data_IF_022874977246
#
_entry.id   IF_022874977246
#
_cell.length_a   1.000
_cell.length_b   1.000
_cell.length_c   1.000
_cell.angle_alpha   90.00
_cell.angle_beta   90.00
_cell.angle_gamma   90.00
#
_symmetry.space_group_name_H-M   'P 1'
#
loop_
_entity.id
_entity.type
_entity.pdbx_description
1 polymer ?
#
# COMPACT_ATOMS: atom_id res chain seq x y z
N UNK A 1 11.36 -10.40 -16.01
CA UNK A 1 11.01 -9.65 -15.06
C UNK A 1 12.03 -8.21 -14.61
N UNK A 2 11.14 -7.51 -14.29
CA UNK A 2 12.02 -5.74 -14.34
C UNK A 2 10.47 -4.74 -13.76
N UNK A 3 9.25 -5.05 -13.00
CA UNK A 3 8.44 -4.10 -12.61
C UNK A 3 8.86 -3.75 -11.70
N UNK A 4 9.50 -4.37 -10.55
CA UNK A 4 10.42 -3.16 -9.83
C UNK A 4 12.13 -4.07 -9.82
N UNK A 5 12.95 -3.26 -9.34
CA UNK A 5 14.04 -3.38 -9.00
C UNK A 5 13.96 -4.22 -7.20
N UNK A 6 15.15 -4.97 -6.57
CA UNK A 6 15.50 -5.78 -5.44
C UNK A 6 15.61 -4.17 -4.91
N UNK A 7 15.76 -3.04 -4.69
CA UNK A 7 15.72 -1.82 -3.47
C UNK A 7 14.35 -1.30 -3.52
N UNK A 8 13.70 -1.02 -5.12
CA UNK A 8 12.28 -0.84 -4.56
C UNK A 8 11.39 -1.61 -3.82
N UNK A 9 11.74 -3.11 -4.41
CA UNK A 9 11.04 -4.27 -3.73
C UNK A 9 10.97 -4.30 -2.38
N UNK A 10 12.58 -4.18 -1.68
CA UNK A 10 12.75 -4.30 -0.42
C UNK A 10 11.91 -2.86 0.07
N UNK A 11 12.31 -2.27 -0.33
CA UNK A 11 11.47 -0.56 0.22
C UNK A 11 10.02 -0.65 0.73
N UNK A 12 9.40 -1.14 -0.40
CA UNK A 12 7.79 -1.48 -0.41
C UNK A 12 7.34 -3.07 0.67
N UNK A 13 8.56 -3.84 0.74
CA UNK A 13 8.53 -4.54 1.67
C UNK A 13 8.35 -4.17 2.81
N UNK A 14 9.24 -3.26 3.28
CA UNK A 14 9.05 -2.87 4.70
C UNK A 14 7.88 -1.38 5.09
N UNK A 15 7.36 -0.97 3.81
CA UNK A 15 6.48 -0.71 4.02
C UNK A 15 4.82 -0.90 4.65
N UNK A 16 4.73 -2.16 3.38
CA UNK A 16 3.91 -2.75 3.50
C UNK A 16 3.67 -3.85 4.56
N UNK A 17 4.90 -4.43 5.33
CA UNK A 17 4.88 -5.32 6.28
C UNK A 17 4.40 -4.51 7.46
N UNK A 18 4.40 -3.06 7.80
CA UNK A 18 4.54 -2.25 8.72
C UNK A 18 2.59 -1.76 8.11
N UNK A 19 1.81 -2.27 7.35
CA UNK A 19 0.86 -2.37 6.79
C UNK A 19 0.40 -0.70 6.19
N UNK A 20 1.29 -0.05 6.25
CA UNK A 20 1.04 1.07 5.49
C UNK A 20 0.09 0.93 4.03
N UNK A 21 -0.87 1.74 3.89
CA UNK A 21 -1.80 1.75 2.50
C UNK A 21 -0.97 1.69 1.57
N UNK A 22 -1.63 0.77 0.93
CA UNK A 22 -0.78 0.59 -0.78
C UNK A 22 -1.69 0.48 -1.88
N UNK A 23 -1.84 1.20 -2.44
CA UNK A 23 -2.37 1.62 -4.01
C UNK A 23 -1.88 1.19 -5.40
N UNK A 24 -2.12 0.64 -6.00
CA UNK A 24 -2.08 -0.35 -7.16
C UNK A 24 -2.50 0.94 -8.55
N UNK A 25 -2.17 1.97 -9.01
CA UNK A 25 -3.09 2.94 -10.10
C UNK A 25 -2.06 2.27 -11.54
N UNK A 26 -3.01 1.99 -12.43
CA UNK A 26 -2.13 2.45 -13.68
C UNK A 26 -3.53 2.94 -14.80
N UNK A 27 -3.47 3.40 -15.40
CA UNK A 27 -4.28 4.33 -16.65
C UNK A 27 -4.92 2.95 -17.61
N UNK A 28 -4.13 1.80 -18.18
CA UNK A 28 -4.58 0.88 -19.23
C UNK A 28 -4.90 -0.30 -18.36
N UNK A 29 -6.15 -0.95 -18.91
CA UNK A 29 -6.66 -2.22 -17.95
C UNK A 29 -6.15 -3.52 -18.41
N UNK A 30 -6.25 -4.23 -17.35
CA UNK A 30 -5.52 -5.40 -17.89
C UNK A 30 -3.87 -5.22 -17.57
N UNK A 31 -3.54 -4.16 -17.06
CA UNK A 31 -2.18 -4.27 -17.37
C UNK A 31 -0.64 -5.13 -15.97
N UNK A 32 -2.64 -5.51 -14.87
CA UNK A 32 -1.60 -6.33 -13.74
C UNK A 32 -1.66 -5.60 -12.51
N UNK A 33 -2.28 -4.85 -12.57
CA UNK A 33 -2.83 -4.11 -11.11
C UNK A 33 -3.16 -4.91 -10.24
N UNK A 34 -3.71 -6.31 -10.26
CA UNK A 34 -4.67 -7.10 -9.48
C UNK A 34 -3.06 -7.78 -8.82
N UNK A 35 -2.62 -8.07 -10.34
CA UNK A 35 -1.43 -9.15 -9.81
C UNK A 35 -0.16 -8.39 -9.46
N UNK A 36 -0.09 -7.23 -9.69
CA UNK A 36 1.38 -6.68 -8.46
C UNK A 36 0.92 -6.27 -6.96
N UNK A 37 -0.63 -6.12 -7.37
CA UNK A 37 -1.11 -6.15 -5.29
C UNK A 37 -1.09 -7.53 -4.52
N UNK A 38 -1.54 -8.10 -5.34
CA UNK A 38 -1.51 -9.58 -4.76
C UNK A 38 -0.44 -9.89 -4.35
N UNK A 39 0.79 -9.95 -5.54
CA UNK A 39 2.34 -10.40 -5.03
C UNK A 39 2.83 -9.42 -4.10
N UNK A 40 2.92 -8.40 -3.86
CA UNK A 40 3.08 -7.12 -2.70
C UNK A 40 2.53 -8.13 -1.39
N UNK A 41 1.26 -7.93 -1.44
CA UNK A 41 0.64 -8.31 -0.46
C UNK A 41 1.27 -9.60 0.75
N UNK A 42 1.74 -10.66 -0.03
CA UNK A 42 2.72 -12.00 0.67
C UNK A 42 3.59 -11.18 1.04
N UNK A 43 4.06 -9.75 1.45
CA UNK A 43 5.30 -9.07 2.34
C UNK A 43 4.83 -8.89 3.78
N UNK A 44 2.60 -9.37 3.61
CA UNK A 44 2.44 -8.93 4.91
C UNK A 44 2.83 -10.08 5.44
N UNK A 45 2.66 -9.55 7.12
CA UNK A 45 2.95 -10.59 8.03
C UNK A 45 1.80 -11.52 8.05
N UNK A 46 2.21 -12.78 8.55
CA UNK A 46 1.10 -13.97 8.52
C UNK A 46 0.26 -13.80 10.02
N UNK A 47 0.66 -13.00 10.94
CA UNK A 47 -0.55 -11.97 11.80
C UNK A 47 -1.54 -11.74 11.57
N UNK A 48 -1.37 -10.72 10.21
CA UNK A 48 -2.32 -9.80 9.57
C UNK A 48 -3.83 -10.43 9.21
N UNK A 49 -4.60 -10.57 9.80
CA UNK A 49 -5.76 -10.71 8.71
C UNK A 49 -6.14 -9.78 7.85
N UNK A 50 -6.32 -10.73 6.92
CA UNK A 50 -7.04 -10.03 5.55
C UNK A 50 -8.55 -10.24 5.56
N UNK A 51 -8.85 -8.92 5.07
CA UNK A 51 -10.35 -9.16 4.78
C UNK A 51 -10.75 -7.99 3.72
N UNK A 52 -11.12 -8.72 2.69
CA UNK A 52 -12.02 -8.61 1.57
C UNK A 52 -12.55 -7.77 1.35
N UNK A 53 -13.02 -6.57 1.11
CA UNK A 53 -14.42 -5.90 0.88
C UNK A 53 -15.54 -6.47 0.02
N UNK A 54 -16.72 -6.46 0.11
CA UNK A 54 -17.47 -7.28 -0.28
C UNK A 54 -17.78 -5.84 -1.85
N UNK A 55 -17.19 -4.99 -2.43
CA UNK A 55 -17.61 -3.91 -3.07
C UNK A 55 -18.98 -3.11 -2.97
N UNK A 56 -19.60 -3.05 -3.59
CA UNK A 56 -21.08 -2.30 -3.61
C UNK A 56 -21.94 -2.88 -2.63
N UNK A 57 -21.78 -4.42 -2.07
CA UNK A 57 -22.62 -4.81 -1.52
C UNK A 57 -21.95 -4.92 0.27
N UNK A 58 -21.21 -4.20 0.66
CA UNK A 58 -20.20 -3.57 1.48
C UNK A 58 -21.12 -2.86 2.55
N UNK A 59 -21.47 -3.49 3.71
CA UNK A 59 -22.33 -2.82 4.86
C UNK A 59 -21.74 -2.89 6.12
N UNK A 60 -20.28 -2.72 6.36
CA UNK A 60 -19.45 -2.47 7.09
C UNK A 60 -20.23 -3.43 8.82
N UNK A 61 -20.92 -3.58 8.66
CA UNK A 61 -21.78 -4.67 9.87
C UNK A 61 -20.06 -5.02 11.02
N UNK A 62 -18.90 -5.07 10.82
CA UNK A 62 -18.05 -5.77 11.16
C UNK A 62 -17.02 -4.53 11.62
N UNK A 63 -17.51 -2.91 11.04
CA UNK A 63 -16.68 -2.18 11.36
C UNK A 63 -17.85 -1.15 12.41
N UNK A 64 -16.98 -1.06 14.10
CA UNK A 64 -18.13 -0.48 15.12
C UNK A 64 -18.17 1.00 14.60
N UNK A 65 -16.96 1.74 14.21
CA UNK A 65 -16.90 3.48 13.97
C UNK A 65 -17.50 3.51 12.56
N UNK A 66 -18.12 2.77 11.91
CA UNK A 66 -18.39 3.25 10.16
C UNK A 66 -19.47 4.20 10.61
N UNK A 67 -20.33 4.53 11.24
CA UNK A 67 -21.35 5.49 11.61
C UNK A 67 -20.19 7.10 12.08
N UNK A 68 -19.37 6.40 12.43
CA UNK A 68 -18.38 7.92 13.27
C UNK A 68 -17.47 8.36 11.78
N UNK A 69 -17.59 7.27 10.38
CA UNK A 69 -16.73 7.76 9.81
C UNK A 69 -17.80 8.02 8.80
N UNK A 70 -18.93 8.25 8.91
CA UNK A 70 -20.19 8.66 8.16
C UNK A 70 -21.03 7.84 6.97
N UNK A 71 -20.54 6.34 7.79
CA UNK A 71 -21.50 5.42 6.99
C UNK A 71 -22.92 5.52 7.55
N UNK A 72 -24.12 5.28 6.77
CA UNK A 72 -25.58 5.61 6.75
C UNK A 72 -26.11 4.52 6.51
N UNK A 73 -26.10 3.43 7.83
CA UNK A 73 -27.02 2.07 7.98
C UNK A 73 -28.61 1.82 8.49
N UNK A 74 -29.05 1.68 8.61
CA UNK A 74 -30.44 1.69 9.31
C UNK A 74 -30.56 0.25 9.94
N UNK A 75 -29.41 -0.73 9.75
CA UNK A 75 -28.79 -1.84 10.02
C UNK A 75 -27.93 -1.83 11.24
N UNK A 76 -28.82 -2.98 12.25
CA UNK A 76 -27.90 -2.81 13.81
C UNK A 76 -26.33 -3.41 13.26
N UNK A 77 -25.05 -3.06 13.88
CA UNK A 77 -23.63 -3.52 14.24
C UNK A 77 -24.30 -5.43 14.68
N UNK A 78 -23.77 -6.21 13.86
CA UNK A 78 -24.10 -7.13 14.01
C UNK A 78 -23.25 -7.34 15.15
N UNK A 79 -22.89 -7.66 16.83
CA UNK A 79 -21.94 -8.16 17.73
C UNK A 79 -21.27 -9.80 17.18
N UNK A 80 -20.24 -9.44 16.08
CA UNK A 80 -19.12 -10.10 16.14
C UNK A 80 -17.54 -9.73 17.06
N UNK A 81 -17.08 -10.28 17.13
CA UNK A 81 -15.51 -10.26 17.70
C UNK A 81 -15.54 -8.93 16.21
N UNK A 82 -15.31 -7.51 16.02
CA UNK A 82 -14.70 -6.78 15.43
C UNK A 82 -13.32 -7.03 14.89
N UNK A 83 -12.88 -7.08 13.44
CA UNK A 83 -11.85 -6.97 13.54
C UNK A 83 -10.46 -6.08 14.01
N UNK A 84 -9.77 -6.33 14.93
CA UNK A 84 -9.05 -5.06 15.37
C UNK A 84 -8.29 -4.31 14.23
N UNK A 85 -8.37 -3.18 14.16
CA UNK A 85 -6.89 -1.70 13.19
C UNK A 85 -6.24 -2.83 13.47
N UNK A 86 -5.27 -2.34 14.21
CA UNK A 86 -4.13 -2.77 14.50
C UNK A 86 -3.10 -4.33 14.27
N UNK A 87 -4.28 -5.48 13.45
CA UNK A 87 -3.69 -6.59 12.85
C UNK A 87 -4.48 -6.95 11.14
N UNK A 88 -5.36 -5.79 11.38
CA UNK A 88 -6.12 -5.79 9.81
C UNK A 88 -5.98 -5.26 8.94
N UNK A 89 -5.68 -5.82 7.39
CA UNK A 89 -5.58 -5.43 6.30
C UNK A 89 -6.74 -5.41 5.41
N UNK A 90 -7.35 -4.15 5.38
CA UNK A 90 -8.52 -4.14 4.04
C UNK A 90 -7.91 -4.66 2.51
N UNK A 91 -8.90 -4.94 2.13
CA UNK A 91 -8.48 -5.48 0.51
C UNK A 91 -9.42 -4.89 -0.28
N UNK A 92 -9.30 -4.13 -1.09
CA UNK A 92 -10.56 -3.42 -2.38
C UNK A 92 -9.55 -4.21 -3.46
N UNK A 93 -10.75 -5.01 -4.09
CA UNK A 93 -10.36 -5.86 -5.77
C UNK A 93 -9.40 -4.26 -6.59
N UNK A 94 -10.44 -2.96 -6.42
CA UNK A 94 -11.06 -2.14 -7.15
C UNK A 94 -11.67 -0.94 -6.36
N UNK A 95 -10.59 0.47 -6.49
CA UNK A 95 -11.64 1.89 -6.41
C UNK A 95 -12.33 2.38 -7.46
N UNK A 96 -13.50 1.80 -8.02
CA UNK A 96 -14.15 1.76 -9.21
C UNK A 96 -15.62 1.64 -8.61
N UNK A 97 -16.52 2.12 -10.12
CA UNK A 97 -17.90 2.08 -10.21
C UNK A 97 -17.91 1.14 -11.23
N UNK A 98 -17.31 0.07 -11.85
CA UNK A 98 -17.22 -0.98 -13.39
C UNK A 98 -17.89 -1.81 -12.77
N UNK A 99 -17.74 -2.39 -11.90
CA UNK A 99 -18.48 -4.20 -11.35
C UNK A 99 -18.80 -4.14 -10.27
N UNK A 100 -19.92 -4.33 -9.42
CA UNK A 100 -20.36 -4.58 -8.09
C UNK A 100 -19.29 -5.25 -7.53
N UNK A 101 -18.42 -6.09 -7.96
CA UNK A 101 -17.28 -6.36 -6.78
C UNK A 101 -16.22 -5.41 -6.75
N UNK A 102 -16.37 -4.15 -7.28
CA UNK A 102 -15.47 -3.87 -6.65
C UNK A 102 -16.09 -2.26 -6.11
N UNK A 103 -15.38 -1.83 -5.25
CA UNK A 103 -15.83 -0.83 -3.77
C UNK A 103 -15.56 0.70 -4.58
N UNK A 104 -16.94 1.51 -4.48
CA UNK A 104 -16.93 2.98 -4.77
C UNK A 104 -17.73 3.62 -3.93
N UNK A 105 -18.06 4.78 -4.49
CA UNK A 105 -18.83 5.75 -3.61
C UNK A 105 -18.56 5.98 -2.14
N UNK A 106 -19.69 5.32 -1.31
CA UNK A 106 -19.90 5.52 -0.09
C UNK A 106 -18.71 4.30 0.91
N UNK A 107 -18.83 3.31 0.16
CA UNK A 107 -18.18 2.46 0.39
C UNK A 107 -16.62 2.60 0.66
N UNK A 108 -16.47 2.95 -0.71
CA UNK A 108 -14.74 3.41 -0.95
C UNK A 108 -14.53 4.07 0.04
N UNK A 109 -15.39 5.46 0.17
CA UNK A 109 -15.36 6.70 1.62
C UNK A 109 -14.79 6.41 2.88
N UNK A 110 -15.62 5.16 2.99
CA UNK A 110 -15.43 4.21 4.36
C UNK A 110 -13.93 3.56 4.82
N UNK A 111 -14.19 2.79 3.72
CA UNK A 111 -12.97 2.12 3.98
C UNK A 111 -11.54 2.89 3.41
N UNK A 112 -11.45 4.12 3.14
CA UNK A 112 -10.39 4.84 3.35
C UNK A 112 -10.73 5.75 4.67
N UNK A 113 -11.96 6.14 4.69
CA UNK A 113 -11.79 6.76 6.58
C UNK A 113 -11.19 5.71 7.51
N UNK A 114 -11.11 4.30 7.40
CA UNK A 114 -10.88 3.50 8.31
C UNK A 114 -9.25 3.29 8.52
N UNK A 115 -8.72 4.19 7.41
CA UNK A 115 -6.98 4.30 7.40
C UNK A 115 -6.60 5.06 9.00
N UNK A 116 -7.63 5.62 9.29
CA UNK A 116 -7.33 6.83 10.23
C UNK A 116 -7.54 6.39 11.63
N UNK A 117 -7.97 4.73 11.86
CA UNK A 117 -8.55 4.05 13.28
C UNK A 117 -6.81 3.19 12.88
N UNK A 118 -6.34 3.74 11.84
CA UNK A 118 -4.91 1.84 11.73
C UNK A 118 -5.15 1.12 10.90
N UNK A 119 -6.26 0.88 10.67
CA UNK A 119 -6.24 -0.13 9.76
C UNK A 119 -5.10 -0.10 8.51
N UNK A 120 -4.82 -1.55 7.80
CA UNK A 120 -3.91 -1.03 6.76
C UNK A 120 -4.89 -1.43 5.37
N UNK A 121 -4.41 -1.13 4.32
CA UNK A 121 -5.22 -1.31 2.79
C UNK A 121 -4.89 -1.47 1.47
N UNK A 122 -4.94 -2.42 0.64
CA UNK A 122 -4.45 -2.61 -0.02
C UNK A 122 -5.40 -2.07 -1.42
N UNK A 123 -5.27 -1.48 -2.38
CA UNK A 123 -6.29 -1.70 -3.49
C UNK A 123 -5.55 -0.82 -4.59
N UNK A 124 -6.60 -1.07 -5.71
CA UNK A 124 -6.41 -0.73 -7.11
C UNK A 124 -7.13 0.28 -7.75
N UNK A 125 -6.64 0.98 -8.79
CA UNK A 125 -7.41 2.26 -9.20
C UNK A 125 -6.91 2.44 -10.32
N UNK A 126 -8.04 2.82 -11.47
CA UNK A 126 -7.59 3.23 -13.18
C UNK A 126 -7.39 4.55 -12.81
N UNK A 127 -5.65 5.19 -13.05
CA UNK A 127 -5.05 6.21 -12.77
C UNK A 127 -3.52 5.96 -13.17
N UNK A 128 -3.22 7.06 -13.99
CA UNK A 128 -2.17 7.20 -14.78
C UNK A 128 -1.15 7.93 -14.33
N UNK A 129 -1.21 8.44 -12.91
CA UNK A 129 -0.04 9.05 -12.30
C UNK A 129 -1.29 9.15 -10.49
N UNK A 130 -0.29 10.33 -9.88
CA UNK A 130 -0.29 10.23 -8.28
C UNK A 130 -1.74 11.67 -8.39
N UNK A 131 -1.72 12.64 -9.18
CA UNK A 131 -2.47 13.64 -9.46
C UNK A 131 -3.68 12.89 -10.17
N UNK A 132 -4.15 12.11 -10.79
CA UNK A 132 -5.27 11.66 -11.42
C UNK A 132 -5.73 10.52 -10.06
N UNK A 133 -4.48 10.14 -9.25
CA UNK A 133 -5.39 9.27 -8.42
C UNK A 133 -6.29 10.15 -7.61
N UNK A 134 -5.86 10.90 -6.74
CA UNK A 134 -6.29 12.10 -6.07
C UNK A 134 -7.51 12.81 -6.67
N UNK A 135 -7.67 13.03 -8.06
CA UNK A 135 -8.67 13.30 -8.60
C UNK A 135 -9.93 12.76 -8.81
N UNK A 136 -9.95 11.50 -9.13
CA UNK A 136 -10.36 10.25 -9.43
C UNK A 136 -11.77 10.11 -7.49
N UNK A 137 -10.65 10.03 -6.50
CA UNK A 137 -10.72 9.73 -5.10
C UNK A 137 -11.53 11.34 -4.76
N UNK A 138 -11.29 12.46 -4.97
CA UNK A 138 -11.14 13.67 -4.21
C UNK A 138 -12.94 13.94 -5.43
N UNK A 139 -12.99 13.72 -6.24
CA UNK A 139 -13.91 14.11 -7.09
C UNK A 139 -15.18 12.96 -6.49
N UNK A 140 -16.84 13.62 -6.90
CA UNK A 140 -18.09 12.65 -6.73
C UNK A 140 -18.07 11.45 -7.21
N UNK A 141 -18.37 10.21 -6.66
CA UNK A 141 -19.12 10.63 -5.58
C UNK A 141 -18.58 10.59 -4.16
N UNK A 142 -16.98 10.24 -3.95
CA UNK A 142 -16.49 9.66 -2.94
C UNK A 142 -16.09 11.48 -2.27
N UNK A 143 -15.43 12.69 -2.99
CA UNK A 143 -15.69 13.48 -2.42
C UNK A 143 -14.19 13.69 -1.22
N UNK A 144 -13.28 12.79 -1.25
CA UNK A 144 -12.33 12.74 -0.13
C UNK A 144 -11.70 14.37 -0.48
N UNK A 145 -11.76 14.82 1.10
CA UNK A 145 -10.69 16.26 1.35
C UNK A 145 -9.44 15.85 1.45
N UNK A 146 -8.78 17.23 1.41
CA UNK A 146 -6.65 16.52 1.16
C UNK A 146 -6.79 16.12 2.37
N UNK A 147 -7.32 15.83 3.75
CA UNK A 147 -6.43 15.18 4.64
C UNK A 147 -6.85 13.93 4.84
N UNK A 148 -7.77 13.14 4.20
CA UNK A 148 -8.39 11.89 3.82
C UNK A 148 -7.75 11.43 2.69
N UNK A 149 -7.14 12.45 1.67
CA UNK A 149 -6.39 11.56 0.50
C UNK A 149 -4.85 11.56 1.31
N UNK A 150 -4.21 12.23 2.36
CA UNK A 150 -3.22 11.86 2.90
C UNK A 150 -2.42 10.87 3.52
N UNK A 151 -4.05 9.80 3.61
CA UNK A 151 -3.86 8.52 4.20
C UNK A 151 -3.84 7.18 3.34
N UNK A 152 -3.48 7.59 2.07
CA UNK A 152 -3.13 6.56 1.06
C UNK A 152 -1.79 5.99 1.50
N UNK A 153 -0.80 6.26 2.40
CA UNK A 153 0.60 5.87 2.18
C UNK A 153 1.17 6.04 0.80
N UNK A 154 1.29 4.60 -0.03
CA UNK A 154 2.15 4.19 -1.21
C UNK A 154 1.35 3.57 -2.13
N UNK A 155 1.57 4.62 -3.22
CA UNK A 155 1.33 4.66 -4.39
C UNK A 155 1.74 4.26 -5.66
N UNK A 156 1.55 3.43 -6.10
CA UNK A 156 2.87 2.99 -7.62
C UNK A 156 1.82 2.88 -8.40
N UNK A 157 2.63 3.90 -9.61
CA UNK A 157 1.76 3.75 -10.96
C UNK A 157 2.68 2.74 -11.86
N UNK A 158 1.87 1.90 -12.38
CA UNK A 158 2.17 1.05 -13.61
C UNK A 158 1.86 1.27 -14.58
N UNK A 159 2.62 1.08 -15.63
CA UNK A 159 3.17 1.53 -17.22
C UNK A 159 3.41 0.28 -17.58
N UNK A 160 3.22 0.18 -19.08
CA UNK A 160 3.39 -0.39 -19.64
C UNK A 160 5.48 0.73 -20.26
N UNK A 161 6.55 0.09 -20.76
CA UNK A 161 7.55 0.59 -21.34
C UNK A 161 7.14 0.34 -22.73
N UNK A 162 8.37 1.15 -23.46
CA UNK A 162 7.84 1.07 -25.06
C UNK A 162 7.82 -0.27 -25.90
N UNK A 163 8.30 -1.43 -25.11
CA UNK A 163 8.61 -2.51 -25.53
C UNK A 163 7.55 -3.54 -25.44
N UNK A 164 6.62 -2.66 -24.34
CA UNK A 164 5.45 -3.82 -23.91
C UNK A 164 5.76 -4.29 -22.44
N UNK A 165 6.71 -3.89 -21.98
CA UNK A 165 6.84 -4.92 -20.40
C UNK A 165 6.56 -4.05 -19.31
N UNK A 166 5.91 -4.33 -18.56
CA UNK A 166 5.53 -3.44 -17.23
C UNK A 166 6.71 -3.30 -16.36
N UNK A 167 6.37 -1.74 -16.36
CA UNK A 167 7.15 -1.12 -15.16
C UNK A 167 6.36 -0.42 -14.26
N UNK A 168 7.02 -0.37 -12.68
CA UNK A 168 6.60 0.78 -12.32
C UNK A 168 7.35 2.29 -12.72
N UNK A 169 5.96 2.80 -13.30
CA UNK A 169 7.02 4.56 -13.55
C UNK A 169 6.99 5.35 -13.14
N UNK A 170 6.83 5.04 -11.75
CA UNK A 170 6.44 6.19 -10.97
C UNK A 170 6.06 5.65 -9.49
N UNK A 171 6.73 5.61 -8.24
CA UNK A 171 6.18 5.23 -7.26
C UNK A 171 6.31 6.46 -5.82
N UNK A 172 5.16 6.39 -5.37
CA UNK A 172 5.19 7.97 -3.93
C UNK A 172 4.85 7.68 -2.93
N UNK A 173 5.10 8.53 -1.46
CA UNK A 173 4.72 8.32 -0.61
C UNK A 173 4.04 9.57 -0.52
N UNK A 174 2.59 9.02 -0.23
CA UNK A 174 1.85 10.55 0.02
C UNK A 174 1.83 10.27 1.81
N UNK A 175 2.67 11.86 2.28
CA UNK A 175 2.85 12.21 3.41
C UNK A 175 1.59 12.19 4.39
N UNK A 176 1.44 12.09 5.40
CA UNK A 176 -0.05 12.00 6.18
C UNK A 176 0.27 13.45 6.80
N UNK A 177 -1.07 14.22 6.97
CA UNK A 177 -0.66 15.75 7.66
C UNK A 177 0.02 14.88 9.12
N UNK A 178 1.07 16.36 9.38
CA UNK A 178 2.29 16.30 10.71
C UNK A 178 1.49 17.42 11.54
N UNK A 179 2.09 17.64 12.57
CA UNK A 179 1.84 18.78 13.32
C UNK A 179 3.14 19.19 13.89
N UNK A 180 3.44 20.97 13.67
CA UNK A 180 4.72 21.23 14.18
C UNK A 180 4.64 21.08 15.67
N UNK A 181 5.86 21.43 16.32
CA UNK A 181 6.21 21.19 18.30
C UNK A 181 5.09 22.29 18.52
N UNK A 182 4.80 23.25 17.89
CA UNK A 182 3.25 24.18 18.49
C UNK A 182 2.05 23.68 18.05
N UNK A 183 2.10 22.39 17.46
CA UNK A 183 0.60 21.89 17.11
C UNK A 183 0.19 22.33 15.74
N UNK A 184 0.68 23.01 15.19
CA UNK A 184 0.27 23.75 14.04
C UNK A 184 0.06 22.39 12.71
N UNK A 185 -0.79 22.71 12.19
CA UNK A 185 -1.02 21.20 10.77
C UNK A 185 0.29 21.74 9.56
N UNK A 186 1.03 20.73 9.49
CA UNK A 186 1.71 20.84 8.73
C UNK A 186 1.24 20.07 7.07
N UNK A 187 1.06 20.14 5.90
CA UNK A 187 1.03 19.94 4.87
C UNK A 187 1.86 19.50 4.14
N UNK A 188 2.91 18.62 4.15
CA UNK A 188 3.97 18.34 2.60
C UNK A 188 3.44 17.93 1.91
N UNK A 189 3.76 18.55 0.78
CA UNK A 189 3.80 17.47 -0.34
C UNK A 189 4.12 15.35 -0.30
N UNK A 190 3.91 15.15 -1.67
CA UNK A 190 4.15 13.63 -1.65
C UNK A 190 5.54 13.48 -1.50
N UNK A 191 6.04 12.65 -1.51
CA UNK A 191 7.32 12.34 -2.01
C UNK A 191 7.21 11.51 -2.95
N UNK A 192 8.42 11.41 -3.96
CA UNK A 192 8.86 10.42 -4.74
C UNK A 192 9.93 9.47 -4.36
N UNK A 193 9.40 8.10 -4.14
CA UNK A 193 10.39 7.32 -3.62
C UNK A 193 11.32 6.95 -5.15
N UNK A 194 10.58 6.50 -6.16
CA UNK A 194 11.32 5.84 -6.89
C UNK A 194 10.54 6.56 -8.59
N UNK A 195 11.34 6.55 -9.83
CA UNK A 195 10.94 6.46 -11.01
C UNK A 195 11.65 5.43 -12.40
N UNK A 196 10.87 5.16 -13.26
CA UNK A 196 11.48 3.98 -13.89
C UNK A 196 11.86 5.21 -15.28
N UNK A 197 13.07 5.07 -16.23
CA UNK A 197 13.77 5.85 -16.91
C UNK A 197 13.93 5.24 -17.92
N UNK A 198 12.76 4.87 -19.08
CA UNK A 198 12.56 4.27 -20.40
C UNK A 198 14.28 4.13 -21.01
N UNK A 199 14.75 5.33 -20.97
CA UNK A 199 15.97 5.76 -22.02
C UNK A 199 17.03 4.43 -21.59
N UNK A 200 17.10 3.95 -20.26
CA UNK A 200 18.46 3.23 -19.17
C UNK A 200 17.38 1.80 -18.97
N UNK A 201 16.32 2.03 -19.22
CA UNK A 201 15.47 1.16 -18.70
C UNK A 201 16.04 0.54 -16.85
N UNK A 202 16.02 1.44 -16.29
CA UNK A 202 16.75 1.61 -14.86
C UNK A 202 16.12 2.65 -13.76
N UNK A 203 15.38 2.15 -12.95
CA UNK A 203 14.89 2.66 -11.68
C UNK A 203 15.64 4.08 -11.31
N UNK A 204 15.27 4.89 -10.64
CA UNK A 204 16.41 5.85 -10.34
C UNK A 204 15.93 6.16 -9.06
N UNK A 205 16.30 5.53 -7.87
CA UNK A 205 15.82 6.07 -6.27
C UNK A 205 15.71 7.43 -5.66
N UNK A 206 14.67 7.97 -4.93
CA UNK A 206 14.89 8.93 -4.72
C UNK A 206 14.33 8.83 -2.83
N UNK A 207 13.96 7.67 -2.57
CA UNK A 207 13.36 7.15 -0.92
C UNK A 207 14.39 7.78 0.04
N UNK A 208 15.64 7.81 0.06
CA UNK A 208 16.95 8.90 0.91
C UNK A 208 16.83 10.27 1.41
N UNK A 209 16.07 10.79 0.33
CA UNK A 209 15.23 12.05 0.90
C UNK A 209 14.28 11.94 1.56
N UNK A 210 13.63 11.17 2.25
CA UNK A 210 12.30 10.78 3.19
C UNK A 210 12.96 9.75 3.91
N UNK A 211 13.77 9.14 4.30
CA UNK A 211 14.22 7.83 4.95
C UNK A 211 13.85 7.70 6.31
N UNK A 212 14.16 9.12 7.20
CA UNK A 212 13.61 9.23 8.87
C UNK A 212 12.12 9.17 8.61
N UNK A 213 11.21 9.95 7.96
CA UNK A 213 9.90 9.70 7.95
C UNK A 213 9.44 8.67 7.94
N UNK A 214 10.05 7.83 6.96
CA UNK A 214 9.39 6.72 6.13
C UNK A 214 10.42 5.36 7.80
N UNK A 215 11.37 5.86 8.16
CA UNK A 215 11.85 4.95 9.53
C UNK A 215 10.78 4.66 10.72
N UNK A 216 10.53 6.38 10.56
CA UNK A 216 10.02 7.05 11.96
C UNK A 216 8.27 6.39 11.53
N UNK A 217 7.92 6.08 10.61
CA UNK A 217 5.91 5.43 9.74
C UNK A 217 6.23 4.07 10.39
N UNK A 218 7.49 3.12 10.44
CA UNK A 218 7.39 1.87 10.49
C UNK A 218 8.15 1.69 12.34
N UNK A 219 7.90 2.81 12.53
CA UNK A 219 8.65 2.65 14.23
C UNK A 219 10.21 1.73 14.75
N UNK A 220 10.52 2.36 13.06
CA UNK A 220 12.55 2.02 13.18
C UNK A 220 13.17 3.25 13.36
N UNK A 221 14.46 3.24 13.47
CA UNK A 221 15.90 4.29 13.64
C UNK A 221 16.02 3.67 11.75
N UNK A 222 16.56 5.59 11.42
CA UNK A 222 16.64 5.51 10.52
C UNK A 222 18.27 4.69 9.36
N UNK A 223 18.93 4.49 10.57
CA UNK A 223 20.07 3.42 9.85
C UNK A 223 19.06 2.13 10.12
N UNK A 224 18.43 1.59 11.28
CA UNK A 224 18.00 0.00 11.54
C UNK A 224 17.38 0.01 9.84
N UNK A 225 16.53 1.04 9.70
CA UNK A 225 15.85 0.78 8.29
C UNK A 225 16.33 0.89 7.21
N UNK A 226 17.08 1.38 7.33
CA UNK A 226 18.52 1.69 5.47
C UNK A 226 18.77 -0.05 5.51
N UNK A 227 19.82 -0.55 6.56
CA UNK A 227 20.44 -1.82 6.85
C UNK A 227 19.16 -2.49 6.57
N UNK A 228 18.14 -3.13 7.06
CA UNK A 228 17.21 -3.95 6.96
C UNK A 228 16.98 -3.88 5.01
N UNK A 229 16.80 -2.44 4.75
CA UNK A 229 15.97 -2.25 3.32
C UNK A 229 17.12 -2.94 2.82
N UNK A 230 18.54 -2.64 2.27
CA UNK A 230 19.46 -3.22 2.00
C UNK A 230 19.62 -4.95 2.08
N UNK A 231 19.64 -5.35 2.99
CA UNK A 231 19.32 -6.98 3.72
C UNK A 231 18.43 -7.53 2.42
N UNK A 232 17.01 -6.87 2.32
CA UNK A 232 16.02 -7.22 1.67
C UNK A 232 16.43 -7.11 0.55
N UNK A 233 16.92 -6.01 -0.07
CA UNK A 233 17.11 -6.18 -1.55
C UNK A 233 18.01 -7.06 -1.92
N UNK A 234 19.06 -7.33 -1.09
CA UNK A 234 20.09 -8.46 -0.88
C UNK A 234 19.18 -9.99 -1.48
N UNK A 235 18.19 -10.19 -0.17
CA UNK A 235 17.96 -11.75 -0.27
C UNK A 235 16.85 -11.58 -1.49
N UNK A 236 16.48 -10.88 -2.31
CA UNK A 236 15.36 -10.51 -3.31
C UNK A 236 15.78 -10.76 -4.49
N UNK A 237 17.09 -9.69 -4.79
CA UNK A 237 17.96 -9.58 -5.53
C UNK A 237 18.57 -11.28 -5.47
N UNK A 238 19.02 -12.12 -4.68
CA UNK A 238 19.40 -13.59 -4.84
C UNK A 238 18.54 -14.61 -5.04
N UNK A 239 17.11 -14.38 -4.92
CA UNK A 239 16.36 -15.50 -5.05
C UNK A 239 15.86 -15.05 -6.46
N UNK A 240 15.98 -13.71 -7.30
CA UNK A 240 15.81 -13.76 -8.82
C UNK A 240 17.09 -14.54 -9.32
N UNK A 241 17.98 -14.15 -9.28
CA UNK A 241 19.00 -14.37 -9.64
C UNK A 241 19.32 -15.81 -9.51
N UNK A 242 19.17 -16.92 -8.67
CA UNK A 242 19.03 -17.73 -8.07
C UNK A 242 17.94 -18.44 -9.29
N UNK A 243 16.98 -17.77 -10.01
CA UNK A 243 15.62 -18.32 -10.86
C UNK A 243 14.62 -18.83 -9.49
N UNK A 244 14.19 -18.14 -8.28
CA UNK A 244 13.27 -19.08 -7.96
C UNK A 244 12.68 -18.04 -7.75
N UNK A 245 11.18 -18.10 -8.63
CA UNK A 245 10.22 -16.98 -9.47
C UNK A 245 8.66 -17.91 -9.12
N UNK A 246 9.22 -18.99 -9.15
CA UNK A 246 7.22 -19.37 -8.46
C UNK A 246 6.74 -19.02 -7.33
N UNK A 247 5.42 -18.76 -7.32
CA UNK A 247 4.63 -18.48 -6.51
C UNK A 247 4.92 -19.01 -5.02
N UNK A 248 4.70 -20.32 -5.14
CA UNK A 248 4.68 -20.62 -3.94
C UNK A 248 6.52 -21.12 -3.04
N UNK A 249 7.69 -20.66 -3.95
CA UNK A 249 8.64 -21.03 -3.30
C UNK A 249 9.08 -19.18 -2.90
N UNK A 250 8.54 -18.46 -3.60
CA UNK A 250 8.81 -17.23 -2.78
C UNK A 250 7.98 -16.52 -1.81
N UNK A 251 6.88 -17.32 -1.93
CA UNK A 251 6.45 -17.63 -0.62
C UNK A 251 6.86 -18.39 0.63
N UNK A 252 7.30 -19.52 0.00
CA UNK A 252 8.10 -20.11 1.17
C UNK A 252 9.42 -19.14 1.45
N UNK A 253 10.43 -18.63 0.59
CA UNK A 253 11.16 -17.77 1.11
C UNK A 253 10.94 -16.75 1.90
N UNK A 254 10.05 -16.19 1.46
CA UNK A 254 9.71 -15.25 2.72
C UNK A 254 9.22 -15.30 4.12
N UNK A 255 8.39 -16.55 4.16
CA UNK A 255 8.34 -17.13 5.33
C UNK A 255 9.13 -17.27 6.36
N UNK A 256 10.78 -17.85 5.13
CA UNK A 256 11.54 -18.60 6.18
C UNK A 256 12.55 -17.22 6.44
N UNK A 257 12.16 -16.31 5.82
CA UNK A 257 13.28 -14.90 6.18
C UNK A 257 12.77 -13.99 7.22
N UNK A 258 11.18 -14.49 7.59
CA UNK A 258 10.49 -13.87 8.85
C UNK A 258 10.69 -14.62 9.96
N UNK A 259 10.74 -15.85 9.78
CA UNK A 259 11.31 -16.56 11.14
C UNK A 259 12.63 -16.54 12.06
N UNK A 260 13.86 -16.60 10.75
CA UNK A 260 15.34 -16.00 11.06
C UNK A 260 15.30 -14.92 11.71
N UNK A 261 14.41 -13.67 11.42
CA UNK A 261 14.84 -12.07 11.71
C UNK A 261 13.82 -12.26 12.76
N UNK A 262 13.24 -13.40 13.35
CA UNK A 262 12.84 -12.86 14.54
C UNK A 262 13.54 -13.90 15.59
N UNK A 263 14.45 -14.57 14.78
CA UNK A 263 15.68 -15.06 16.29
C UNK A 263 16.55 -14.40 15.41
N UNK A 264 16.94 -13.00 16.57
CA UNK A 264 17.81 -12.57 17.18
C UNK A 264 17.83 -12.26 18.81
N UNK A 265 18.90 -11.99 19.56
CA UNK A 265 18.49 -12.78 20.74
C UNK A 265 18.55 -11.41 21.66
N UNK A 266 17.84 -11.89 22.84
CA UNK A 266 17.50 -10.42 23.82
C UNK A 266 19.28 -9.58 24.53
N UNK A 267 18.57 -8.53 24.46
CA UNK A 267 19.41 -7.74 25.67
C UNK A 267 18.88 -6.99 26.07
#
# INVERSE_FOLDING_TARGET
MGTLDAELAALVWLLVEARLPLIVAARAPRVGKSTTLNALLDFLPPSVSRVELAGAAEDFQWLPEAASLGWRSERAVVSRVPPRPDSTYLIAAELSNHLPVYTWGDQARIAIRALSLGYGMGATIHAGSLEEVFGVLGAPPLRLSADELSWLGVVLILGLSPTGERRMTAVHYVRPVARDVHGHLQRLGPAVLATWDPARDAFEHFGWGVITELAERVERKAGDFELEQRRRAEYLGGLADGGVTGVAEVQAALRGYSLEGSVQPGN
#
